data_IF_015664217543
#
_entry.id   IF_015664217543
#
_cell.length_a   1.000
_cell.length_b   1.000
_cell.length_c   1.000
_cell.angle_alpha   90.00
_cell.angle_beta   90.00
_cell.angle_gamma   90.00
#
_symmetry.space_group_name_H-M   'P 1'
#
loop_
_entity.id
_entity.type
_entity.pdbx_description
1 polymer ?
#
# COMPACT_ATOMS: atom_id res chain seq x y z
N UNK A 1 -63.88 -39.22 39.49
CA UNK A 1 -64.77 -38.26 37.92
C UNK A 1 -63.19 -38.00 37.55
N UNK A 2 -62.95 -38.42 36.31
CA UNK A 2 -61.64 -38.24 36.01
C UNK A 2 -61.57 -36.82 35.42
N UNK A 3 -60.94 -36.15 34.77
CA UNK A 3 -60.02 -35.35 33.28
C UNK A 3 -58.85 -35.26 33.67
N UNK A 4 -58.56 -35.68 32.11
CA UNK A 4 -57.03 -36.02 31.69
C UNK A 4 -56.73 -34.38 30.79
N UNK A 5 -55.64 -33.74 31.58
CA UNK A 5 -55.27 -32.46 30.36
C UNK A 5 -54.21 -33.06 29.93
N UNK A 6 -54.08 -33.04 28.63
CA UNK A 6 -53.15 -33.22 27.60
C UNK A 6 -51.80 -31.96 27.28
N UNK A 7 -50.81 -32.07 28.06
CA UNK A 7 -49.44 -31.35 27.23
C UNK A 7 -49.21 -31.49 26.51
N UNK A 8 -49.24 -30.34 25.48
CA UNK A 8 -48.63 -30.49 24.44
C UNK A 8 -47.23 -29.96 24.51
N UNK A 9 -45.84 -30.75 23.95
CA UNK A 9 -44.45 -29.97 24.28
C UNK A 9 -44.24 -29.32 22.99
N UNK A 10 -44.15 -28.07 22.95
CA UNK A 10 -43.78 -27.21 21.52
C UNK A 10 -42.09 -27.58 21.60
N UNK A 11 -41.31 -28.51 20.69
CA UNK A 11 -39.89 -28.36 20.60
C UNK A 11 -39.65 -27.53 19.49
N UNK A 12 -38.93 -26.20 20.11
CA UNK A 12 -38.73 -25.23 19.26
C UNK A 12 -37.19 -25.69 18.21
N UNK A 13 -37.45 -25.86 17.03
CA UNK A 13 -36.42 -25.87 16.02
C UNK A 13 -35.80 -25.22 16.03
N UNK A 14 -34.18 -25.03 16.54
CA UNK A 14 -33.15 -24.59 16.41
C UNK A 14 -32.78 -24.39 14.72
N UNK A 15 -33.40 -23.15 13.78
CA UNK A 15 -32.25 -23.71 12.78
C UNK A 15 -30.95 -22.97 12.71
N UNK A 16 -29.86 -23.84 13.06
CA UNK A 16 -28.58 -23.59 12.49
C UNK A 16 -28.65 -22.91 11.58
N UNK A 17 -28.71 -21.71 10.96
CA UNK A 17 -27.84 -21.44 9.57
C UNK A 17 -26.45 -21.25 9.58
N UNK A 18 -25.84 -21.94 9.10
CA UNK A 18 -24.45 -22.38 8.69
C UNK A 18 -24.38 -21.71 7.13
N UNK A 19 -24.31 -20.33 7.24
CA UNK A 19 -24.03 -19.29 6.49
C UNK A 19 -22.57 -19.47 5.88
N UNK A 20 -22.07 -20.42 5.08
CA UNK A 20 -21.42 -20.81 4.60
C UNK A 20 -20.59 -19.26 3.30
N UNK A 21 -20.13 -18.42 4.14
CA UNK A 21 -19.40 -17.36 3.46
C UNK A 21 -18.25 -18.10 2.41
N UNK A 22 -18.58 -18.32 1.39
CA UNK A 22 -17.53 -18.75 0.54
C UNK A 22 -17.33 -17.65 -0.98
N UNK A 23 -17.29 -16.63 -0.17
CA UNK A 23 -16.51 -15.65 -1.18
C UNK A 23 -16.01 -14.67 -0.29
N UNK A 24 -15.03 -15.49 -0.47
CA UNK A 24 -13.42 -14.49 -0.41
C UNK A 24 -13.15 -13.18 -1.02
N UNK A 25 -14.01 -12.24 -1.55
CA UNK A 25 -14.27 -11.53 -2.35
C UNK A 25 -13.76 -9.93 -2.01
N UNK A 26 -13.01 -9.27 -1.94
CA UNK A 26 -13.05 -8.06 -1.37
C UNK A 26 -13.72 -7.68 0.15
N UNK A 27 -12.52 -7.89 1.00
CA UNK A 27 -12.79 -6.95 2.25
C UNK A 27 -12.88 -5.39 1.60
N UNK A 28 -13.64 -4.65 1.63
CA UNK A 28 -14.51 -3.19 1.49
C UNK A 28 -12.58 -2.68 1.67
N UNK A 29 -12.20 -2.00 0.85
CA UNK A 29 -10.84 -1.42 1.46
C UNK A 29 -11.16 -0.47 2.25
N UNK A 30 -10.74 -0.91 3.61
CA UNK A 30 -10.77 -0.15 4.76
C UNK A 30 -10.16 1.42 4.45
N UNK A 31 -11.37 2.01 5.06
CA UNK A 31 -11.56 3.75 4.92
C UNK A 31 -10.76 4.08 5.93
N UNK A 32 -9.19 4.74 5.47
CA UNK A 32 -8.12 5.08 5.33
C UNK A 32 -8.39 5.82 6.81
N UNK A 33 -8.24 5.47 8.25
CA UNK A 33 -8.35 6.35 9.26
C UNK A 33 -7.86 8.01 8.67
N UNK A 34 -8.82 8.76 9.04
CA UNK A 34 -8.39 10.19 8.79
C UNK A 34 -7.20 10.56 9.71
N UNK A 35 -5.71 9.78 9.28
CA UNK A 35 -4.94 10.45 9.89
C UNK A 35 -4.04 12.28 9.26
N UNK A 36 -4.40 13.01 10.04
CA UNK A 36 -3.69 13.99 9.87
C UNK A 36 -2.35 14.52 10.49
N UNK A 37 -1.74 14.63 9.62
CA UNK A 37 0.15 14.77 10.03
C UNK A 37 0.32 16.38 9.25
N UNK A 38 1.21 16.49 9.53
CA UNK A 38 1.83 17.69 8.90
C UNK A 38 3.70 17.38 8.57
N UNK A 39 3.65 17.34 7.18
CA UNK A 39 5.14 16.83 6.51
C UNK A 39 5.28 17.36 5.32
N UNK A 40 6.33 17.33 4.75
CA UNK A 40 6.80 17.68 3.42
C UNK A 40 7.53 16.07 2.75
N UNK A 41 7.13 15.72 1.66
CA UNK A 41 7.84 14.52 0.71
C UNK A 41 9.06 15.30 -0.11
N UNK A 42 10.04 14.74 0.03
CA UNK A 42 11.45 15.12 -0.32
C UNK A 42 11.00 14.93 -2.03
N UNK A 43 12.53 15.91 -2.50
CA UNK A 43 12.40 15.48 -4.19
C UNK A 43 12.94 14.62 -4.66
N UNK A 44 12.06 14.16 -5.99
CA UNK A 44 12.46 12.65 -6.32
C UNK A 44 13.92 11.96 -6.40
N UNK A 45 14.89 13.20 -6.25
CA UNK A 45 16.60 12.29 -6.00
C UNK A 45 16.75 11.99 -4.67
N UNK A 46 15.06 11.93 -3.56
CA UNK A 46 15.61 11.40 -2.51
C UNK A 46 14.70 10.21 -2.11
N UNK A 47 14.16 9.75 -3.07
CA UNK A 47 13.37 8.45 -3.36
C UNK A 47 14.51 7.54 -4.32
N UNK A 48 15.58 7.33 -3.86
CA UNK A 48 16.42 6.69 -4.60
C UNK A 48 15.84 5.25 -4.75
N UNK A 49 16.58 5.06 -6.45
CA UNK A 49 16.10 3.65 -6.83
C UNK A 49 17.06 3.08 -6.86
N UNK A 50 17.28 2.18 -5.98
CA UNK A 50 18.59 1.26 -6.01
C UNK A 50 19.00 -0.33 -6.82
N UNK A 51 17.54 -0.32 -7.42
CA UNK A 51 18.46 -1.40 -8.74
C UNK A 51 18.97 -0.36 -9.43
N UNK A 52 19.01 1.15 -9.75
CA UNK A 52 19.25 1.98 -11.01
C UNK A 52 20.88 2.27 -10.66
N UNK A 53 20.68 2.72 -9.31
CA UNK A 53 22.50 3.11 -8.17
C UNK A 53 23.13 2.08 -8.26
N UNK A 54 22.34 0.99 -8.20
CA UNK A 54 23.53 -0.58 -8.27
C UNK A 54 23.88 -0.51 -9.44
N UNK A 55 23.34 -0.17 -10.64
CA UNK A 55 23.84 -0.59 -12.24
C UNK A 55 22.70 -1.90 -12.86
N UNK A 56 22.02 -2.21 -11.65
CA UNK A 56 21.25 -3.60 -12.30
C UNK A 56 20.14 -2.93 -13.55
N UNK A 57 19.75 -1.68 -13.40
CA UNK A 57 18.53 -1.21 -14.47
C UNK A 57 19.17 -0.23 -14.43
N UNK A 58 18.13 0.63 -15.66
CA UNK A 58 18.56 1.96 -16.25
C UNK A 58 17.01 2.68 -15.22
N UNK A 59 17.27 4.19 -14.58
CA UNK A 59 16.20 4.85 -14.01
C UNK A 59 14.86 4.61 -14.27
N UNK A 60 14.05 5.05 -15.42
CA UNK A 60 13.39 4.38 -15.95
C UNK A 60 12.68 2.84 -16.11
N UNK A 61 13.42 2.01 -15.94
CA UNK A 61 13.13 0.74 -16.00
C UNK A 61 12.60 -0.11 -14.24
N UNK A 62 11.58 -0.96 -14.87
CA UNK A 62 10.99 -1.82 -13.82
C UNK A 62 11.33 -3.21 -14.46
N UNK A 63 12.27 -4.12 -13.47
CA UNK A 63 12.27 -5.49 -13.47
C UNK A 63 11.26 -6.36 -13.86
N UNK A 64 10.81 -6.95 -14.74
CA UNK A 64 10.12 -8.13 -15.59
C UNK A 64 10.30 -9.22 -15.41
N UNK A 65 10.13 -10.20 -14.28
CA UNK A 65 10.74 -11.53 -14.20
C UNK A 65 10.33 -12.41 -15.15
N UNK A 66 9.52 -12.07 -16.28
CA UNK A 66 8.78 -13.31 -17.28
C UNK A 66 9.72 -12.63 -18.70
N UNK A 67 9.68 -11.38 -18.93
CA UNK A 67 10.14 -10.94 -19.83
C UNK A 67 10.98 -9.74 -19.86
N UNK A 68 11.40 -9.14 -21.19
CA UNK A 68 11.84 -7.78 -21.06
C UNK A 68 11.56 -6.90 -20.54
N UNK A 69 12.58 -6.10 -19.37
CA UNK A 69 11.96 -5.25 -18.56
C UNK A 69 11.00 -3.77 -19.03
N UNK A 70 9.93 -3.93 -18.01
CA UNK A 70 9.26 -2.61 -18.59
C UNK A 70 9.52 -0.81 -18.49
N UNK A 71 9.61 -0.18 -19.73
CA UNK A 71 10.30 0.63 -20.13
C UNK A 71 9.61 1.99 -19.64
N UNK A 72 9.39 3.07 -19.23
CA UNK A 72 8.48 3.89 -18.51
C UNK A 72 8.88 5.38 -19.15
N UNK A 73 8.18 6.18 -19.27
CA UNK A 73 8.52 7.29 -19.93
C UNK A 73 9.01 8.68 -19.13
N UNK A 74 9.04 8.39 -17.92
CA UNK A 74 9.96 8.99 -16.38
C UNK A 74 10.53 8.12 -15.80
N UNK A 75 11.03 8.65 -15.37
CA UNK A 75 11.88 7.52 -14.30
C UNK A 75 11.00 7.40 -13.02
N UNK A 76 11.98 6.06 -12.61
CA UNK A 76 10.94 5.54 -11.44
C UNK A 76 10.72 6.07 -9.94
N UNK A 77 11.84 7.08 -9.92
CA UNK A 77 12.18 7.51 -8.23
C UNK A 77 11.33 8.78 -8.69
N UNK A 78 10.71 9.50 -9.84
CA UNK A 78 9.77 10.69 -9.87
C UNK A 78 8.54 10.25 -9.95
N UNK A 79 7.93 9.12 -10.55
CA UNK A 79 6.74 8.42 -10.32
C UNK A 79 6.22 8.05 -8.77
N UNK A 80 7.09 7.03 -8.38
CA UNK A 80 6.74 7.17 -7.18
C UNK A 80 6.90 8.15 -6.17
N UNK A 81 7.26 9.17 -6.33
CA UNK A 81 7.81 10.34 -5.54
C UNK A 81 6.39 10.80 -5.42
N UNK A 82 5.94 11.21 -6.68
CA UNK A 82 4.13 11.68 -7.10
C UNK A 82 3.64 11.45 -6.39
N UNK A 83 3.60 9.45 -6.89
CA UNK A 83 2.12 8.78 -6.30
C UNK A 83 2.20 9.04 -4.60
N UNK A 84 3.01 9.05 -4.17
CA UNK A 84 3.35 9.01 -2.88
C UNK A 84 2.63 10.49 -2.50
N UNK A 85 3.31 11.28 -2.39
CA UNK A 85 2.49 12.54 -2.41
C UNK A 85 0.78 12.88 -2.43
N UNK A 86 0.58 12.72 -3.76
CA UNK A 86 -0.85 12.57 -4.12
C UNK A 86 -1.36 11.64 -3.02
N UNK A 87 -1.03 10.40 -2.84
CA UNK A 87 -1.45 9.20 -1.89
C UNK A 87 -1.55 9.66 -0.23
N UNK A 88 -0.68 9.94 -0.06
CA UNK A 88 -0.72 11.22 1.37
C UNK A 88 -1.71 12.03 1.50
N UNK A 89 -1.91 13.08 0.09
CA UNK A 89 -2.49 14.08 0.53
C UNK A 89 -3.71 13.54 0.42
N UNK A 90 -4.66 12.43 -0.05
CA UNK A 90 -5.78 11.59 -0.09
C UNK A 90 -6.04 10.66 1.24
N UNK A 91 -4.69 10.56 1.78
CA UNK A 91 -5.11 10.12 3.57
C UNK A 91 -5.37 11.47 4.40
N UNK A 92 -5.42 12.55 3.70
CA UNK A 92 -5.46 13.57 4.72
C UNK A 92 -4.25 14.71 5.20
N UNK A 93 -2.98 13.73 4.52
CA UNK A 93 -1.86 14.63 5.40
C UNK A 93 -1.54 16.43 4.63
N UNK A 94 -1.38 17.05 5.40
CA UNK A 94 -1.05 18.55 5.10
C UNK A 94 1.18 18.11 4.49
N UNK A 95 1.04 18.34 3.32
CA UNK A 95 2.42 18.05 2.81
C UNK A 95 3.18 20.20 2.24
N UNK A 96 2.92 20.38 3.41
CA UNK A 96 3.80 21.65 3.28
C UNK A 96 3.82 22.24 4.39
N UNK A 97 4.42 21.35 5.26
CA UNK A 97 5.61 21.70 6.52
C UNK A 97 6.66 21.11 6.50
N UNK A 98 7.17 21.81 6.59
CA UNK A 98 9.14 21.43 6.34
C UNK A 98 9.60 20.71 7.54
N UNK A 99 8.85 20.56 8.77
CA UNK A 99 9.71 20.11 10.03
C UNK A 99 10.31 18.79 9.87
N UNK A 100 8.95 18.01 9.26
CA UNK A 100 9.46 16.64 8.78
C UNK A 100 9.32 16.63 7.80
N UNK A 101 10.36 15.57 7.09
CA UNK A 101 10.83 15.19 5.40
C UNK A 101 10.50 14.19 5.42
N UNK A 102 9.53 13.10 4.31
CA UNK A 102 9.16 11.96 4.36
C UNK A 102 10.13 12.13 2.95
N UNK A 103 11.16 10.99 2.60
CA UNK A 103 12.23 10.29 1.47
C UNK A 103 12.08 8.69 1.90
N UNK A 104 12.79 8.23 1.32
CA UNK A 104 12.98 6.77 0.43
C UNK A 104 13.87 5.94 -0.26
N UNK A 105 14.11 4.59 0.26
CA UNK A 105 14.57 4.11 -0.79
C UNK A 105 13.34 2.92 -1.31
N UNK A 106 13.58 2.69 -3.19
CA UNK A 106 13.01 1.44 -3.39
C UNK A 106 13.80 0.25 -4.02
N UNK A 107 13.79 -0.27 -2.92
CA UNK A 107 14.69 -1.28 -2.93
C UNK A 107 14.92 -2.30 -3.91
N UNK A 108 13.51 -2.55 -4.13
CA UNK A 108 12.60 -3.49 -5.25
C UNK A 108 11.73 -2.69 -5.75
N UNK A 109 11.37 -3.17 -7.30
CA UNK A 109 10.30 -2.97 -8.04
C UNK A 109 10.13 -3.69 -9.21
N UNK A 110 9.16 -4.59 -9.58
CA UNK A 110 9.22 -5.27 -10.07
C UNK A 110 7.59 -5.87 -9.91
N UNK A 111 7.80 -6.60 -11.73
CA UNK A 111 6.06 -6.98 -12.21
C UNK A 111 6.56 -8.54 -12.58
N UNK A 112 5.83 -9.22 -12.39
CA UNK A 112 5.40 -11.05 -13.10
C UNK A 112 4.98 -11.00 -14.12
N UNK A 113 5.01 -10.92 -15.17
CA UNK A 113 3.50 -11.08 -16.31
C UNK A 113 3.59 -12.49 -17.02
N UNK A 114 4.33 -13.44 -16.40
CA UNK A 114 4.22 -14.74 -17.03
C UNK A 114 2.60 -15.36 -17.51
N UNK A 115 1.83 -14.86 -16.39
CA UNK A 115 0.35 -15.43 -15.39
C UNK A 115 -0.28 -14.29 -15.77
N UNK A 116 -1.40 -14.35 -16.08
CA UNK A 116 -2.74 -13.90 -15.69
C UNK A 116 -3.39 -13.74 -14.52
N UNK A 117 -3.84 -12.75 -13.44
CA UNK A 117 -3.27 -11.36 -13.37
C UNK A 117 -1.82 -11.38 -13.28
N UNK A 118 -1.19 -10.38 -14.16
CA UNK A 118 0.61 -9.83 -13.38
C UNK A 118 0.34 -9.50 -12.34
N UNK A 119 1.58 -9.66 -11.19
CA UNK A 119 2.08 -10.24 -10.20
C UNK A 119 2.95 -8.49 -10.25
N UNK A 120 2.67 -7.49 -9.40
CA UNK A 120 3.96 -6.77 -8.96
C UNK A 120 4.03 -6.58 -7.72
N UNK A 121 5.20 -6.11 -7.43
CA UNK A 121 6.03 -6.35 -6.27
C UNK A 121 6.76 -4.81 -5.92
N UNK A 122 6.40 -4.03 -4.83
CA UNK A 122 7.27 -3.17 -4.55
C UNK A 122 7.73 -3.28 -2.93
N UNK A 123 9.08 -3.32 -2.62
CA UNK A 123 9.70 -3.30 -1.00
C UNK A 123 10.45 -1.92 -1.03
N UNK A 124 9.62 -0.92 -0.38
CA UNK A 124 10.00 0.35 -0.30
C UNK A 124 10.60 0.79 0.94
N UNK A 125 11.73 1.60 1.08
CA UNK A 125 11.84 1.88 2.73
C UNK A 125 11.55 3.21 2.73
N UNK A 126 11.12 3.59 3.74
CA UNK A 126 10.32 4.98 4.03
C UNK A 126 11.43 5.61 4.81
N UNK A 127 11.93 7.07 5.49
CA UNK A 127 12.81 7.38 5.90
C UNK A 127 11.78 8.54 6.63
N UNK A 128 11.57 9.22 7.85
CA UNK A 128 11.36 10.65 8.24
C UNK A 128 12.34 11.34 8.93
N UNK A 129 13.00 12.19 8.32
CA UNK A 129 14.13 13.15 8.71
C UNK A 129 13.21 14.25 9.65
N UNK A 130 13.57 15.19 10.81
CA UNK A 130 13.64 16.26 11.45
C UNK A 130 14.28 16.94 10.74
N UNK A 131 14.35 18.04 9.96
CA UNK A 131 14.62 19.51 9.60
C UNK A 131 15.68 20.31 10.01
N UNK A 132 15.55 20.29 11.36
CA UNK A 132 15.87 21.20 12.08
C UNK A 132 17.60 20.65 12.95
N UNK A 133 17.40 19.10 13.34
CA UNK A 133 18.15 18.86 14.06
C UNK A 133 18.92 17.96 13.05
N UNK A 134 18.53 17.57 11.53
CA UNK A 134 18.70 16.56 10.78
C UNK A 134 18.83 15.25 10.90
N UNK A 135 18.13 14.52 12.12
CA UNK A 135 18.35 13.10 12.49
C UNK A 135 17.10 12.78 11.54
N UNK A 136 17.19 11.69 12.11
CA UNK A 136 15.68 10.49 11.49
C UNK A 136 15.53 9.75 12.69
N UNK A 137 14.14 10.33 12.89
CA UNK A 137 13.01 10.29 13.81
C UNK A 137 12.28 9.08 12.94
N UNK A 138 11.95 8.64 11.97
CA UNK A 138 11.13 7.35 12.19
C UNK A 138 11.86 6.32 10.63
N UNK A 139 12.15 5.44 10.32
CA UNK A 139 12.40 4.21 9.35
C UNK A 139 11.74 3.45 9.27
N UNK A 140 11.30 2.69 8.03
CA UNK A 140 10.39 1.71 7.75
C UNK A 140 10.29 0.91 6.69
N UNK A 141 10.18 -0.62 6.48
CA UNK A 141 10.15 -1.06 5.15
C UNK A 141 9.17 -1.61 4.96
N UNK A 142 8.04 -1.02 3.90
CA UNK A 142 7.09 -2.48 3.59
C UNK A 142 7.12 -2.71 1.92
N UNK A 143 6.63 -4.05 2.34
CA UNK A 143 6.66 -4.62 1.28
C UNK A 143 5.16 -4.95 0.93
N UNK A 144 4.94 -4.56 -0.74
CA UNK A 144 3.22 -5.08 -0.87
C UNK A 144 3.84 -5.73 -1.89
N UNK A 145 2.40 -6.33 -2.63
CA UNK A 145 2.21 -7.29 -3.69
C UNK A 145 0.76 -6.93 -4.02
N UNK A 146 0.77 -6.50 -5.97
CA UNK A 146 -0.55 -5.78 -6.30
C UNK A 146 -1.21 -6.80 -7.43
N UNK A 147 -2.13 -7.35 -7.52
CA UNK A 147 -2.74 -7.55 -8.91
C UNK A 147 -3.18 -7.72 -9.80
N UNK A 148 -2.78 -7.12 -11.23
CA UNK A 148 -3.29 -6.22 -12.05
C UNK A 148 -3.59 -7.30 -13.42
N UNK A 149 -4.63 -6.96 -13.94
CA UNK A 149 -4.75 -7.27 -15.81
C UNK A 149 -3.86 -6.98 -15.83
N UNK A 150 -2.93 -7.61 -17.64
CA UNK A 150 -2.05 -8.08 -17.91
C UNK A 150 -1.98 -6.56 -18.69
N UNK A 151 -3.42 -6.15 -18.96
CA UNK A 151 -3.18 -5.26 -20.21
C UNK A 151 -3.44 -4.10 -19.68
N UNK A 152 -3.74 -3.58 -18.12
CA UNK A 152 -3.50 -2.62 -17.18
C UNK A 152 -2.03 -1.56 -17.64
N UNK A 153 -2.53 -0.48 -17.99
CA UNK A 153 -1.70 0.45 -17.86
C UNK A 153 -0.45 0.65 -17.21
N UNK A 154 0.24 0.32 -17.45
CA UNK A 154 2.05 0.23 -16.50
C UNK A 154 2.09 1.77 -15.41
N UNK A 155 1.47 2.70 -15.50
CA UNK A 155 1.19 3.59 -15.19
C UNK A 155 0.72 3.66 -13.90
N UNK A 156 -1.09 3.31 -14.09
CA UNK A 156 -1.91 2.66 -13.18
C UNK A 156 -1.66 1.66 -12.32
N UNK A 157 -0.64 0.88 -12.59
CA UNK A 157 -0.01 -0.35 -12.16
C UNK A 157 0.65 -0.14 -11.30
N UNK A 158 1.81 1.23 -11.20
CA UNK A 158 2.46 1.39 -10.68
C UNK A 158 1.89 2.61 -9.34
N UNK A 159 1.02 3.21 -9.67
CA UNK A 159 0.11 4.33 -8.55
C UNK A 159 -0.32 3.35 -7.89
N UNK A 160 -1.25 2.13 -8.49
CA UNK A 160 -2.11 0.97 -7.65
C UNK A 160 -1.30 0.72 -6.65
N UNK A 161 0.01 0.47 -7.01
CA UNK A 161 1.07 -0.77 -5.97
C UNK A 161 1.79 0.20 -5.11
N UNK A 162 2.11 1.41 -5.52
CA UNK A 162 2.41 2.82 -4.47
C UNK A 162 1.45 2.81 -3.72
N UNK A 163 0.35 3.18 -3.50
CA UNK A 163 -1.01 3.48 -3.05
C UNK A 163 -0.82 2.61 -1.77
N UNK A 164 -0.71 1.03 -2.37
CA UNK A 164 -0.61 0.17 -1.03
C UNK A 164 0.57 -0.11 -0.29
N UNK A 165 1.58 0.71 -0.50
CA UNK A 165 2.49 0.88 -0.21
C UNK A 165 2.29 2.18 1.13
N UNK A 166 1.37 3.11 0.35
CA UNK A 166 1.90 4.51 1.10
C UNK A 166 0.27 3.88 2.46
N UNK A 167 -0.38 2.96 2.21
CA UNK A 167 -1.48 2.78 2.92
C UNK A 167 -0.72 1.95 4.17
N UNK A 168 -0.15 1.49 3.94
CA UNK A 168 0.88 0.13 5.13
C UNK A 168 1.38 1.01 5.65
N UNK A 169 2.00 2.56 5.35
CA UNK A 169 2.77 2.92 5.97
C UNK A 169 1.70 3.99 7.03
N UNK A 170 0.59 4.57 6.13
CA UNK A 170 -0.32 5.24 7.41
C UNK A 170 -1.00 4.73 7.94
N UNK A 171 -1.03 3.40 8.19
CA UNK A 171 -1.42 2.16 9.07
C UNK A 171 -0.50 2.35 10.18
N UNK A 172 0.72 2.41 9.77
CA UNK A 172 1.93 2.47 10.96
C UNK A 172 1.93 3.37 11.76
N UNK A 173 1.67 3.25 12.99
CA UNK A 173 1.44 3.79 14.53
C UNK A 173 2.54 4.85 15.01
N UNK A 174 3.92 4.28 14.72
CA UNK A 174 5.74 4.81 14.59
C UNK A 174 5.22 6.10 13.51
N UNK A 175 4.85 6.00 12.39
CA UNK A 175 4.71 7.04 11.38
C UNK A 175 3.95 7.91 11.71
N UNK A 176 2.58 8.02 12.70
CA UNK A 176 1.88 8.98 12.77
C UNK A 176 1.93 9.45 13.58
N UNK A 177 3.30 8.82 15.06
CA UNK A 177 3.80 9.70 15.90
C UNK A 177 4.82 10.44 15.47
N UNK A 178 5.49 10.06 14.81
CA UNK A 178 6.57 10.96 14.05
C UNK A 178 6.27 11.89 13.12
N UNK A 179 5.30 12.48 12.97
CA UNK A 179 4.35 13.22 11.92
C UNK A 179 3.31 14.33 12.54
N UNK A 180 3.01 14.15 14.23
CA UNK A 180 2.35 14.89 14.81
C UNK A 180 2.97 14.93 15.72
#
# INVERSE_FOLDING_TARGET
>A
MVLKGCGVIALPLMLSACSWSWFGLNSPPRAAAHSTGWLSVAPARDFAYMPAIEGRMSPNRIENTAMTALVLKNDINQAVRESVANRLKVAGFHLNDGRKVLSGNIEKFTVDDVRSPALWTLKMRYVVTDSATQKVVFSTTKTVKRKSPKFTSSSIAIEDTVRLSVDALVGDSGFINAVN
#
